data_IF_145688028262
#
_entry.id   IF_145688028262
#
_cell.length_a   1.000
_cell.length_b   1.000
_cell.length_c   1.000
_cell.angle_alpha   90.00
_cell.angle_beta   90.00
_cell.angle_gamma   90.00
#
_symmetry.space_group_name_H-M   'P 1'
#
loop_
_entity.id
_entity.type
_entity.pdbx_description
1 polymer ?
#
# COMPACT_ATOMS: atom_id res chain seq x y z
N UNK A 1 28.60 14.38 43.21
CA UNK A 1 30.20 14.20 42.74
C UNK A 1 30.18 15.38 41.79
N UNK A 2 30.75 16.33 41.84
CA UNK A 2 30.57 17.54 41.22
C UNK A 2 31.75 17.76 40.40
N UNK A 3 31.94 17.61 39.29
CA UNK A 3 32.85 17.68 38.08
C UNK A 3 32.77 19.04 37.47
N UNK A 4 33.21 20.22 38.13
CA UNK A 4 34.32 20.93 38.36
C UNK A 4 35.06 21.12 37.31
N UNK A 5 34.64 21.88 35.74
CA UNK A 5 35.39 21.44 34.87
C UNK A 5 36.55 22.88 35.25
N UNK A 6 37.76 22.44 35.92
CA UNK A 6 38.93 23.40 36.69
C UNK A 6 40.37 23.14 35.63
N UNK A 7 40.41 24.05 34.68
CA UNK A 7 41.97 24.04 34.00
C UNK A 7 43.14 23.36 35.11
N UNK A 8 43.43 22.46 35.20
CA UNK A 8 44.95 22.11 35.63
C UNK A 8 45.90 22.27 34.85
N UNK A 9 46.92 22.90 35.95
CA UNK A 9 48.64 23.07 35.59
C UNK A 9 49.04 21.72 34.82
N UNK A 10 49.28 21.85 33.53
CA UNK A 10 49.68 21.26 33.01
C UNK A 10 50.74 19.83 33.44
N UNK A 11 51.70 20.30 34.34
CA UNK A 11 52.64 19.04 34.95
C UNK A 11 51.99 18.14 35.88
N UNK A 12 50.90 18.22 36.12
CA UNK A 12 49.84 17.60 37.29
C UNK A 12 49.35 16.60 35.76
N UNK A 13 49.80 16.56 34.33
CA UNK A 13 48.80 15.64 33.80
C UNK A 13 50.14 15.15 32.84
N UNK A 14 51.72 15.60 33.63
CA UNK A 14 52.81 14.25 32.51
C UNK A 14 52.79 12.91 32.59
N UNK A 15 52.31 12.49 33.28
CA UNK A 15 52.08 11.06 33.76
C UNK A 15 50.80 10.07 32.98
N UNK A 16 50.28 11.42 31.48
CA UNK A 16 48.98 10.66 31.32
C UNK A 16 49.46 10.80 29.58
N UNK A 17 49.43 9.80 29.15
CA UNK A 17 49.91 10.31 27.31
C UNK A 17 48.95 11.75 26.73
N UNK A 18 48.91 12.51 26.45
CA UNK A 18 48.64 13.47 25.92
C UNK A 18 48.03 13.18 24.66
N UNK A 19 46.49 12.83 25.06
CA UNK A 19 45.63 12.57 24.02
C UNK A 19 46.18 13.53 22.28
N UNK A 20 45.50 13.05 21.34
CA UNK A 20 45.85 13.53 19.84
C UNK A 20 44.83 14.55 20.08
N UNK A 21 45.73 15.79 19.45
CA UNK A 21 45.47 17.30 19.00
C UNK A 21 44.32 17.63 18.26
N UNK A 22 44.74 16.52 17.19
CA UNK A 22 43.70 16.17 16.31
C UNK A 22 43.03 14.99 15.81
N UNK A 23 41.83 14.69 15.43
CA UNK A 23 41.22 13.77 15.59
C UNK A 23 40.70 13.59 13.66
N UNK A 24 41.03 12.52 12.67
CA UNK A 24 40.52 12.67 11.23
C UNK A 24 39.00 12.51 11.84
N UNK A 25 38.03 13.62 11.21
CA UNK A 25 36.71 13.54 10.99
C UNK A 25 36.41 12.36 9.94
N UNK A 26 36.13 11.21 10.45
CA UNK A 26 35.53 10.63 9.26
C UNK A 26 33.93 11.10 8.79
N UNK A 27 34.31 11.66 7.71
CA UNK A 27 32.92 12.28 7.40
C UNK A 27 32.14 10.99 6.72
N UNK A 28 31.41 10.92 7.36
CA UNK A 28 30.66 9.38 6.86
C UNK A 28 29.92 10.12 5.19
N UNK A 29 29.85 8.97 4.27
CA UNK A 29 29.76 9.02 3.72
C UNK A 29 28.15 9.16 3.67
N UNK A 30 27.50 10.71 2.60
CA UNK A 30 26.14 10.76 3.11
C UNK A 30 25.04 10.33 2.44
N UNK A 31 24.48 9.64 2.88
CA UNK A 31 23.62 8.83 2.73
C UNK A 31 22.18 9.32 1.84
N UNK A 32 21.26 9.25 0.98
CA UNK A 32 20.32 9.69 0.02
C UNK A 32 18.64 9.12 0.08
N UNK A 33 18.19 10.27 0.33
CA UNK A 33 16.56 9.23 0.99
C UNK A 33 15.90 8.76 -0.59
N UNK A 34 16.03 7.03 -0.54
CA UNK A 34 14.84 6.88 -1.82
C UNK A 34 13.47 6.92 -1.51
N UNK A 35 12.57 7.37 -2.19
CA UNK A 35 11.02 7.63 -2.20
C UNK A 35 10.56 6.27 -2.90
N UNK A 36 9.63 5.47 -1.94
CA UNK A 36 8.81 4.52 -2.84
C UNK A 36 7.66 4.95 -3.30
N UNK A 37 7.24 4.03 -4.15
CA UNK A 37 5.79 4.82 -4.84
C UNK A 37 4.28 5.02 -3.69
N UNK A 38 3.69 6.10 -3.52
CA UNK A 38 2.69 5.98 -3.09
C UNK A 38 1.74 4.74 -3.00
N UNK A 39 1.30 4.36 -2.05
CA UNK A 39 0.05 3.33 -2.04
C UNK A 39 -0.76 3.91 -1.95
N UNK A 40 -2.35 3.63 -2.43
CA UNK A 40 -3.52 3.13 -2.31
C UNK A 40 -3.83 4.07 -1.34
N UNK A 41 -4.77 4.99 -1.45
CA UNK A 41 -5.49 5.15 -0.19
C UNK A 41 -6.27 4.38 0.38
N UNK A 42 -6.38 4.51 2.30
CA UNK A 42 -6.61 3.28 3.06
C UNK A 42 -7.99 3.15 3.30
N UNK A 43 -8.80 4.10 2.24
CA UNK A 43 -10.14 3.90 2.52
C UNK A 43 -10.68 4.20 0.86
N UNK A 44 -11.92 3.17 0.80
CA UNK A 44 -12.69 3.29 -0.88
C UNK A 44 -13.44 4.52 -0.95
N UNK A 45 -13.92 5.29 0.41
CA UNK A 45 -14.74 6.21 0.10
C UNK A 45 -14.46 7.16 1.36
N UNK A 46 -14.28 8.40 1.52
CA UNK A 46 -14.31 9.38 2.26
C UNK A 46 -12.66 10.61 2.49
N UNK A 47 -12.27 10.55 3.82
CA UNK A 47 -11.30 10.78 3.87
C UNK A 47 -9.80 9.76 4.40
N UNK A 48 -9.14 9.91 3.82
CA UNK A 48 -7.76 8.51 4.32
C UNK A 48 -6.90 9.34 4.10
N UNK A 49 -5.45 7.93 3.69
CA UNK A 49 -3.98 8.40 3.90
C UNK A 49 -3.95 7.47 2.69
N UNK A 50 -2.42 7.98 2.12
CA UNK A 50 -1.86 6.86 0.81
C UNK A 50 -0.65 6.85 1.55
N UNK A 51 0.26 5.98 1.80
CA UNK A 51 1.73 5.96 2.84
C UNK A 51 2.89 5.46 1.91
N UNK A 52 3.65 6.22 1.73
CA UNK A 52 5.03 5.60 0.76
C UNK A 52 5.83 4.76 1.77
N UNK A 53 6.75 4.69 1.56
CA UNK A 53 8.08 3.77 2.26
C UNK A 53 9.10 4.72 1.74
N UNK A 54 9.95 5.25 2.35
CA UNK A 54 11.33 5.73 2.36
C UNK A 54 12.38 5.37 3.43
N UNK A 55 13.64 5.30 2.39
CA UNK A 55 14.84 4.45 2.79
C UNK A 55 15.80 5.36 2.96
N UNK A 56 16.84 5.40 3.99
CA UNK A 56 18.21 5.94 3.40
C UNK A 56 18.89 5.14 2.98
N UNK A 57 19.80 5.77 2.30
CA UNK A 57 20.37 4.43 1.57
C UNK A 57 21.92 5.32 0.97
N UNK A 58 22.79 4.54 0.83
CA UNK A 58 24.31 4.98 -0.03
C UNK A 58 24.76 3.91 -1.16
N UNK A 59 23.93 4.33 -2.38
CA UNK A 59 24.36 3.39 -3.54
C UNK A 59 22.96 2.70 -3.58
N UNK A 60 23.27 1.64 -3.65
CA UNK A 60 22.16 0.56 -3.40
C UNK A 60 22.43 -0.37 -2.07
N UNK A 61 22.45 0.02 -0.99
CA UNK A 61 23.01 -0.50 -0.05
C UNK A 61 21.81 0.30 1.01
N UNK A 62 20.95 -0.39 1.77
CA UNK A 62 20.09 0.45 2.50
C UNK A 62 21.07 0.46 3.97
N UNK A 63 20.95 1.74 4.67
CA UNK A 63 21.27 2.19 5.80
C UNK A 63 21.09 2.47 6.94
N UNK A 64 21.52 2.84 8.20
CA UNK A 64 20.41 3.87 8.94
C UNK A 64 19.93 5.03 8.93
N UNK A 65 18.76 5.67 9.20
CA UNK A 65 18.62 6.78 8.67
C UNK A 65 19.20 7.71 9.90
N UNK A 66 20.04 7.72 10.54
CA UNK A 66 21.12 8.72 10.75
C UNK A 66 22.02 9.12 9.61
N UNK A 67 22.35 8.47 9.09
CA UNK A 67 23.53 9.44 7.41
C UNK A 67 22.67 9.48 6.51
N UNK A 68 21.55 9.94 6.73
CA UNK A 68 20.71 11.02 5.73
C UNK A 68 20.22 11.84 7.01
N UNK A 69 20.38 12.80 6.00
CA UNK A 69 19.43 14.45 7.13
C UNK A 69 18.16 13.94 7.27
N UNK A 70 17.73 13.73 8.59
CA UNK A 70 16.60 13.77 8.85
C UNK A 70 15.98 15.11 8.51
N UNK A 71 16.35 16.25 8.34
CA UNK A 71 15.68 16.90 8.28
C UNK A 71 14.60 17.13 7.01
N UNK A 72 15.43 16.69 5.97
CA UNK A 72 15.34 16.38 4.80
C UNK A 72 14.05 15.42 4.26
N UNK A 73 13.78 14.29 5.41
CA UNK A 73 13.45 13.28 5.51
C UNK A 73 12.30 13.34 4.73
N UNK A 74 11.56 12.83 3.69
CA UNK A 74 10.52 13.74 2.90
C UNK A 74 9.28 12.94 3.78
N UNK A 75 7.55 13.34 3.29
CA UNK A 75 6.57 12.84 3.95
C UNK A 75 5.96 11.12 3.50
N UNK A 76 5.94 10.76 4.64
CA UNK A 76 5.01 9.33 4.11
C UNK A 76 3.86 8.72 4.38
N UNK A 77 3.33 10.13 4.61
CA UNK A 77 1.72 9.93 4.50
C UNK A 77 1.10 11.09 3.92
N UNK A 78 0.20 10.77 2.99
CA UNK A 78 -0.46 11.89 2.25
C UNK A 78 -1.85 11.87 2.19
N UNK A 79 -2.62 12.91 2.48
CA UNK A 79 -4.57 12.72 2.49
C UNK A 79 -4.80 12.35 1.25
N UNK A 80 -5.69 11.64 1.18
CA UNK A 80 -6.58 11.13 0.07
C UNK A 80 -7.93 11.22 0.34
N UNK A 81 -8.75 11.84 -0.43
CA UNK A 81 -10.35 12.10 -0.45
C UNK A 81 -11.06 11.13 -1.74
N UNK A 82 -11.60 10.58 -1.41
CA UNK A 82 -12.36 8.98 -2.25
C UNK A 82 -14.16 9.44 -2.40
N UNK A 83 -14.38 10.93 -1.68
CA UNK A 83 -15.65 11.20 -2.20
C UNK A 83 -16.44 10.87 -0.85
N UNK A 84 -17.92 11.58 -0.94
CA UNK A 84 -18.38 10.99 0.37
C UNK A 84 -18.91 10.09 0.58
N UNK A 85 -18.75 9.23 1.55
CA UNK A 85 -19.26 7.88 1.51
C UNK A 85 -20.59 7.84 1.93
N UNK A 86 -21.16 6.78 1.82
CA UNK A 86 -22.96 7.02 1.27
C UNK A 86 -23.41 6.35 3.00
N UNK A 87 -23.48 7.99 3.05
CA UNK A 87 -24.10 7.74 4.77
C UNK A 87 -25.71 6.66 4.42
N UNK A 88 -25.92 6.30 5.60
CA UNK A 88 -27.28 6.01 6.05
C UNK A 88 -28.71 6.66 5.54
N UNK A 89 -28.52 7.80 5.56
CA UNK A 89 -29.37 9.13 5.22
C UNK A 89 -29.13 9.43 3.29
N UNK A 90 -27.98 9.46 2.58
CA UNK A 90 -28.13 9.37 1.54
C UNK A 90 -28.54 8.22 0.90
N UNK A 91 -28.75 7.26 1.52
CA UNK A 91 -29.25 5.82 1.39
C UNK A 91 -30.76 6.12 1.07
N UNK A 92 -31.40 7.09 2.16
CA UNK A 92 -32.96 6.86 1.48
C UNK A 92 -33.20 7.70 0.27
N UNK A 93 -32.43 8.39 -0.47
CA UNK A 93 -33.22 9.55 -0.94
C UNK A 93 -33.78 9.10 -2.61
N UNK A 94 -33.29 8.06 -2.98
CA UNK A 94 -33.53 7.57 -4.14
C UNK A 94 -34.77 6.27 -4.24
N UNK A 95 -35.98 7.61 -3.85
CA UNK A 95 -37.43 6.21 -3.91
C UNK A 95 -37.72 5.53 -5.42
N UNK A 96 -37.67 4.42 -5.30
CA UNK A 96 -38.25 3.40 -6.31
C UNK A 96 -39.30 2.83 -5.74
N UNK A 97 -40.42 3.38 -6.17
CA UNK A 97 -41.69 2.66 -5.51
C UNK A 97 -41.91 1.67 -6.19
N UNK A 98 -41.77 0.07 -6.03
CA UNK A 98 -41.98 -0.79 -7.24
C UNK A 98 -43.23 -1.56 -6.81
N UNK A 99 -43.77 -1.00 -5.63
CA UNK A 99 -45.75 -1.74 -5.60
C UNK A 99 -46.44 -1.04 -5.33
N UNK A 100 -47.80 -1.21 -6.22
CA UNK A 100 -49.56 -0.56 -6.69
C UNK A 100 -49.90 -1.21 -5.92
N UNK A 101 -50.06 -2.06 -5.10
CA UNK A 101 -50.65 -3.05 -4.33
C UNK A 101 -51.11 -2.86 -2.58
N UNK A 102 -52.27 -2.21 -2.63
CA UNK A 102 -52.51 -1.43 -1.04
C UNK A 102 -52.86 -2.77 -0.49
N UNK A 103 -52.03 -3.42 0.64
CA UNK A 103 -52.37 -3.73 1.84
C UNK A 103 -51.72 -2.74 2.87
N UNK A 104 -52.34 -1.34 2.93
CA UNK A 104 -51.91 -0.60 3.92
C UNK A 104 -50.11 -0.38 4.07
N UNK A 105 -49.91 0.33 3.03
CA UNK A 105 -48.50 1.80 3.12
C UNK A 105 -47.18 1.04 2.98
N UNK A 106 -46.84 0.00 3.24
CA UNK A 106 -45.77 -0.36 3.55
C UNK A 106 -45.00 -0.81 2.23
N UNK A 107 -44.07 -0.33 1.50
CA UNK A 107 -43.32 -0.35 0.59
C UNK A 107 -41.34 -0.80 0.61
N UNK A 108 -40.90 -1.38 -0.30
CA UNK A 108 -39.53 -1.38 -0.22
C UNK A 108 -38.72 -0.31 -0.69
N UNK A 109 -38.08 0.44 0.49
CA UNK A 109 -37.18 1.25 -0.22
C UNK A 109 -35.58 0.44 -0.44
N UNK A 110 -35.30 1.50 -1.33
CA UNK A 110 -33.62 0.97 -1.97
C UNK A 110 -32.37 1.97 -1.65
N UNK A 111 -30.98 2.01 -1.39
CA UNK A 111 -30.66 3.00 -1.29
C UNK A 111 -29.48 2.57 -2.48
N UNK A 112 -28.79 3.94 -2.48
CA UNK A 112 -27.25 4.08 -3.69
C UNK A 112 -26.40 2.36 -3.67
N UNK A 113 -26.23 2.17 -4.31
CA UNK A 113 -24.81 1.04 -4.69
C UNK A 113 -23.79 1.80 -4.00
N UNK A 114 -23.04 0.84 -2.86
CA UNK A 114 -21.78 1.47 -2.58
C UNK A 114 -20.57 1.04 -3.74
N UNK A 115 -19.18 1.66 -4.27
CA UNK A 115 -18.12 1.40 -4.54
C UNK A 115 -18.19 -0.14 -4.67
N UNK A 116 -17.54 -0.21 -5.77
CA UNK A 116 -17.31 -1.85 -5.76
C UNK A 116 -15.99 -2.40 -4.58
N UNK A 117 -16.41 -3.67 -4.26
CA UNK A 117 -15.66 -4.15 -3.00
C UNK A 117 -13.91 -4.37 -3.28
N UNK A 118 -13.86 -4.18 -4.87
CA UNK A 118 -12.29 -4.41 -5.43
C UNK A 118 -12.23 -3.46 -6.05
N UNK A 119 -10.75 -2.78 -6.23
CA UNK A 119 -10.22 -2.13 -6.74
C UNK A 119 -9.75 -2.19 -8.41
N UNK A 120 -9.49 -3.41 -8.58
CA UNK A 120 -9.78 -4.07 -10.00
C UNK A 120 -10.56 -5.60 -9.92
N UNK A 121 -10.51 -5.68 -11.29
CA UNK A 121 -11.53 -7.24 -11.84
C UNK A 121 -12.36 -7.04 -11.34
N UNK A 122 -13.31 -8.32 -10.70
CA UNK A 122 -14.29 -8.37 -10.40
C UNK A 122 -14.74 -8.55 -8.75
N UNK A 123 -15.78 -7.43 -8.22
CA UNK A 123 -16.00 -7.05 -6.98
C UNK A 123 -17.74 -7.68 -6.87
N UNK A 124 -18.49 -6.94 -6.00
CA UNK A 124 -19.80 -6.84 -5.49
C UNK A 124 -20.01 -5.20 -5.04
N UNK A 125 -20.61 -4.30 -5.02
CA UNK A 125 -21.84 -3.52 -4.85
C UNK A 125 -23.02 -3.75 -3.83
N UNK A 126 -23.12 -3.25 -2.92
CA UNK A 126 -24.07 -3.30 -1.72
C UNK A 126 -24.58 -2.24 -1.52
N UNK A 127 -26.29 -2.13 -1.41
CA UNK A 127 -26.95 -1.33 -1.57
C UNK A 127 -28.14 -1.72 -0.12
N UNK A 128 -28.15 -0.47 0.66
CA UNK A 128 -29.86 -1.12 1.89
C UNK A 128 -30.79 -1.14 1.02
N UNK A 129 -31.37 -2.68 1.75
CA UNK A 129 -32.61 -2.52 1.40
C UNK A 129 -33.65 -2.66 2.19
N UNK A 130 -34.78 -2.05 2.74
CA UNK A 130 -35.92 -1.87 4.09
C UNK A 130 -36.92 -1.90 3.30
N UNK A 131 -37.86 -2.48 4.15
CA UNK A 131 -39.12 -2.36 3.87
C UNK A 131 -39.90 -1.43 4.88
N UNK A 132 -40.43 -0.43 4.53
CA UNK A 132 -41.03 0.78 5.30
C UNK A 132 -42.45 1.43 4.89
N UNK A 133 -42.77 1.63 6.35
CA UNK A 133 -44.46 2.17 6.06
C UNK A 133 -44.69 3.75 6.97
N UNK A 134 -45.41 4.01 6.99
CA UNK A 134 -46.27 5.22 7.91
C UNK A 134 -45.33 5.45 9.17
N UNK A 135 -45.38 4.58 10.15
CA UNK A 135 -44.90 4.61 10.97
C UNK A 135 -43.21 4.26 11.32
N UNK A 136 -42.66 4.00 10.27
CA UNK A 136 -41.05 3.60 10.08
C UNK A 136 -41.25 2.35 9.56
N UNK A 137 -39.61 1.26 10.37
CA UNK A 137 -39.31 0.25 9.55
C UNK A 137 -40.26 -0.61 10.04
N UNK A 138 -40.50 -1.77 8.91
CA UNK A 138 -41.94 -2.68 8.96
C UNK A 138 -41.62 -3.94 8.11
N UNK A 139 -42.65 -4.98 8.37
CA UNK A 139 -42.14 -6.45 7.67
C UNK A 139 -42.91 -6.68 6.82
N UNK A 140 -44.07 -5.82 6.73
CA UNK A 140 -45.40 -6.50 6.05
C UNK A 140 -44.65 -6.02 4.49
N UNK A 141 -43.61 -5.57 4.16
CA UNK A 141 -43.70 -5.59 2.61
C UNK A 141 -43.76 -6.97 1.66
N UNK A 142 -44.03 -7.39 0.62
CA UNK A 142 -44.02 -8.61 -0.03
C UNK A 142 -42.53 -8.96 -0.51
N UNK A 143 -42.21 -9.98 0.24
CA UNK A 143 -40.77 -10.56 0.18
C UNK A 143 -40.13 -11.01 -1.07
N UNK A 144 -41.24 -11.54 -2.49
CA UNK A 144 -41.31 -11.83 -3.98
C UNK A 144 -40.77 -10.08 -4.26
N UNK A 145 -41.32 -9.69 -4.29
CA UNK A 145 -40.91 -8.65 -4.86
C UNK A 145 -39.25 -7.26 -4.07
N UNK A 146 -39.09 -8.17 -2.94
CA UNK A 146 -37.90 -7.87 -2.24
C UNK A 146 -36.73 -7.22 -3.07
N UNK A 147 -35.96 -6.29 -3.48
CA UNK A 147 -35.09 -5.63 -4.68
C UNK A 147 -33.91 -6.64 -3.90
N UNK A 148 -32.62 -6.64 -4.87
CA UNK A 148 -31.19 -7.16 -4.70
C UNK A 148 -30.71 -6.59 -3.90
N UNK A 149 -30.00 -7.19 -2.77
CA UNK A 149 -29.00 -6.13 -2.06
C UNK A 149 -27.53 -6.20 -2.71
N UNK A 150 -27.59 -6.95 -3.12
CA UNK A 150 -25.73 -7.04 -3.89
C UNK A 150 -25.91 -7.09 -5.03
N UNK A 151 -25.17 -6.88 -6.31
CA UNK A 151 -24.71 -6.89 -7.54
C UNK A 151 -23.32 -7.16 -7.72
N UNK A 152 -22.98 -7.54 -8.83
CA UNK A 152 -21.81 -7.68 -9.54
C UNK A 152 -21.27 -6.35 -9.93
N UNK A 153 -19.71 -5.96 -9.50
CA UNK A 153 -19.02 -4.85 -10.57
C UNK A 153 -17.74 -5.30 -11.48
N UNK A 154 -17.03 -4.61 -11.69
CA UNK A 154 -16.04 -4.83 -12.54
C UNK A 154 -14.85 -3.43 -12.32
N UNK A 155 -13.84 -3.70 -11.68
CA UNK A 155 -13.16 -1.97 -11.53
C UNK A 155 -11.42 -2.31 -12.39
N UNK A 156 -11.47 -2.81 -13.75
CA UNK A 156 -10.64 -2.76 -14.60
C UNK A 156 -9.60 -4.03 -14.31
N UNK A 157 -8.61 -3.99 -15.39
CA UNK A 157 -7.55 -5.00 -15.16
C UNK A 157 -6.74 -5.22 -13.44
N UNK A 158 -6.15 -6.05 -12.97
CA UNK A 158 -5.56 -6.32 -12.45
C UNK A 158 -4.26 -6.09 -11.94
N UNK A 159 -3.16 -6.21 -11.57
CA UNK A 159 -1.51 -6.22 -11.68
C UNK A 159 -1.41 -7.30 -11.30
N UNK A 160 -0.11 -7.93 -12.35
CA UNK A 160 0.00 -9.28 -12.16
C UNK A 160 1.87 -9.20 -12.63
N UNK A 161 2.43 -10.39 -12.27
CA UNK A 161 3.60 -10.34 -11.80
C UNK A 161 4.12 -11.00 -13.44
N UNK A 162 4.74 -10.46 -13.88
CA UNK A 162 4.90 -10.24 -15.74
C UNK A 162 6.77 -10.61 -14.89
N UNK A 163 7.10 -11.86 -16.03
CA UNK A 163 8.78 -12.42 -15.59
C UNK A 163 9.25 -12.39 -17.25
N UNK A 164 10.23 -11.33 -17.04
CA UNK A 164 11.60 -11.61 -18.20
C UNK A 164 11.92 -12.99 -18.76
N UNK A 165 12.49 -12.85 -20.27
CA UNK A 165 13.18 -14.05 -20.36
C UNK A 165 14.59 -14.07 -19.13
N UNK A 166 15.12 -14.97 -19.04
CA UNK A 166 15.90 -15.74 -18.59
C UNK A 166 17.35 -15.26 -19.10
N UNK A 167 18.41 -14.42 -17.97
CA UNK A 167 19.51 -14.10 -18.86
C UNK A 167 20.56 -15.54 -19.13
N UNK A 168 21.70 -15.62 -19.97
CA UNK A 168 22.48 -16.74 -20.02
C UNK A 168 22.90 -17.15 -18.92
N UNK A 169 22.67 -18.41 -18.99
CA UNK A 169 23.35 -19.47 -17.68
C UNK A 169 25.09 -19.28 -17.47
N UNK A 170 25.10 -19.02 -16.50
CA UNK A 170 26.02 -19.02 -15.25
C UNK A 170 27.56 -19.67 -15.61
N UNK A 171 26.80 -20.71 -15.88
CA UNK A 171 28.04 -22.30 -16.12
C UNK A 171 28.63 -21.75 -17.32
N UNK A 172 29.97 -21.88 -18.29
CA UNK A 172 30.82 -21.55 -19.26
C UNK A 172 31.22 -22.84 -19.90
N UNK A 173 30.93 -24.15 -19.12
CA UNK A 173 31.70 -25.61 -19.62
C UNK A 173 30.44 -26.05 -20.08
N UNK A 174 30.58 -26.96 -20.78
CA UNK A 174 29.87 -27.61 -21.07
C UNK A 174 29.14 -29.05 -20.41
N UNK A 175 28.15 -29.10 -20.25
CA UNK A 175 27.46 -30.16 -18.72
C UNK A 175 27.60 -29.75 -17.49
N UNK A 176 28.63 -28.84 -17.11
CA UNK A 176 28.11 -28.01 -16.27
C UNK A 176 26.84 -27.38 -15.80
N UNK A 177 26.31 -27.26 -14.09
CA UNK A 177 25.72 -26.58 -13.81
C UNK A 177 25.71 -25.28 -13.08
N UNK A 178 25.00 -24.37 -13.77
CA UNK A 178 24.88 -22.61 -13.11
C UNK A 178 23.40 -22.08 -12.93
N UNK A 179 23.29 -21.27 -12.49
CA UNK A 179 22.47 -20.53 -12.23
C UNK A 179 21.97 -19.17 -13.66
N UNK A 180 20.52 -19.74 -13.58
CA UNK A 180 20.23 -18.42 -14.26
C UNK A 180 18.87 -17.11 -13.84
N UNK A 181 19.20 -15.90 -13.92
CA UNK A 181 18.79 -15.18 -13.14
C UNK A 181 17.65 -14.71 -13.82
N UNK A 182 16.19 -14.06 -14.07
CA UNK A 182 15.54 -12.96 -14.52
C UNK A 182 14.83 -12.00 -14.01
N UNK A 183 14.44 -11.04 -14.42
CA UNK A 183 13.81 -9.82 -14.04
C UNK A 183 12.17 -9.96 -13.71
N UNK A 184 11.72 -10.44 -12.49
CA UNK A 184 10.44 -10.38 -12.34
C UNK A 184 9.40 -9.54 -11.48
N UNK A 185 8.62 -8.82 -12.39
CA UNK A 185 7.93 -7.26 -12.17
C UNK A 185 6.32 -7.24 -11.29
N UNK A 186 6.19 -6.60 -10.63
CA UNK A 186 4.57 -6.54 -10.43
C UNK A 186 4.27 -5.51 -11.62
N UNK A 187 3.41 -5.54 -12.32
CA UNK A 187 2.92 -4.92 -13.90
C UNK A 187 1.62 -4.58 -13.73
N UNK A 188 1.16 -4.08 -14.33
CA UNK A 188 -0.71 -3.53 -14.80
C UNK A 188 -0.45 -3.61 -16.46
N UNK A 189 -1.53 -4.37 -17.14
CA UNK A 189 -1.42 -4.47 -18.28
C UNK A 189 -0.72 -3.39 -19.11
N UNK A 190 -0.69 -2.69 -19.18
CA UNK A 190 -0.73 -0.95 -19.54
C UNK A 190 1.05 -1.11 -19.73
N UNK A 191 1.83 -1.95 -18.94
CA UNK A 191 2.94 -2.30 -18.94
C UNK A 191 3.97 -1.37 -18.14
N UNK A 192 3.12 -0.73 -17.07
CA UNK A 192 3.11 0.28 -15.74
C UNK A 192 4.08 -0.32 -14.59
N UNK A 193 5.14 -0.82 -14.40
CA UNK A 193 5.41 -1.39 -12.52
C UNK A 193 5.06 -0.76 -11.81
N UNK A 194 4.80 -1.67 -11.00
CA UNK A 194 4.51 -1.50 -9.65
C UNK A 194 4.88 -1.89 -8.19
N UNK A 195 4.89 -1.85 -7.26
CA UNK A 195 5.36 -2.19 -6.10
C UNK A 195 5.10 -3.77 -6.02
N UNK A 196 5.95 -4.67 -5.16
CA UNK A 196 5.54 -6.38 -5.57
C UNK A 196 4.70 -6.33 -4.55
N UNK A 197 4.20 -5.87 -3.47
CA UNK A 197 3.19 -5.87 -2.29
C UNK A 197 1.73 -5.75 -3.42
N UNK A 198 1.66 -5.54 -4.52
CA UNK A 198 0.40 -4.97 -5.63
C UNK A 198 0.02 -5.93 -5.95
N UNK A 199 0.93 -7.10 -6.09
CA UNK A 199 0.80 -8.49 -6.86
C UNK A 199 0.96 -9.57 -5.98
N UNK A 200 -0.04 -10.58 -5.69
CA UNK A 200 0.39 -12.09 -4.68
C UNK A 200 0.88 -12.37 -4.61
N UNK A 201 2.23 -12.64 -3.30
CA UNK A 201 3.68 -13.13 -3.67
C UNK A 201 3.31 -14.36 -4.02
N UNK A 202 2.40 -14.83 -3.21
CA UNK A 202 2.09 -16.66 -3.99
C UNK A 202 2.31 -16.99 -5.23
N UNK A 203 1.79 -15.71 -6.27
CA UNK A 203 1.89 -16.12 -7.62
C UNK A 203 3.22 -15.44 -8.22
N UNK A 204 4.17 -14.84 -6.83
CA UNK A 204 5.37 -14.75 -7.01
C UNK A 204 6.21 -15.48 -8.23
N UNK A 205 6.67 -15.45 -9.27
CA UNK A 205 7.36 -16.15 -10.39
C UNK A 205 9.12 -16.47 -9.87
N UNK A 206 9.60 -17.82 -9.79
CA UNK A 206 11.14 -17.57 -9.48
C UNK A 206 11.77 -16.83 -10.26
N UNK A 207 12.84 -15.95 -10.01
CA UNK A 207 13.82 -15.19 -10.21
C UNK A 207 15.12 -15.64 -10.17
N UNK A 208 15.61 -16.61 -10.05
CA UNK A 208 16.59 -17.77 -10.37
C UNK A 208 16.34 -19.16 -9.96
N UNK A 209 16.89 -19.67 -11.07
CA UNK A 209 16.97 -21.08 -11.00
C UNK A 209 18.19 -21.92 -12.07
N UNK A 210 18.34 -23.40 -11.30
CA UNK A 210 19.40 -24.29 -12.42
C UNK A 210 19.48 -23.92 -13.84
N UNK A 211 20.68 -23.72 -13.98
CA UNK A 211 20.66 -24.18 -15.75
C UNK A 211 21.74 -25.10 -15.90
N UNK A 212 21.74 -25.72 -17.03
CA UNK A 212 22.94 -26.81 -17.93
C UNK A 212 23.44 -25.67 -18.83
N UNK A 213 25.15 -25.33 -18.89
CA UNK A 213 25.31 -24.87 -20.26
C UNK A 213 25.16 -25.99 -21.32
N UNK A 214 24.55 -25.20 -22.45
CA UNK A 214 24.61 -25.73 -23.83
C UNK A 214 26.02 -26.32 -24.03
#
# INVERSE_FOLDING_TARGET
>A
MDYRRQLVEESHCGHLEMPPREERCMRKPCGDWRLGDWGDCTVTCGEGLQIRYVECTFGQQRQDESFCDIRSKPETELRCNRGTCLTPEDDFKIAVITSNSVTETSHWRVGGWSSCSSTCGTGWERRRVVCRDEKGDSKACDLKLKPDEFRSCKSGPCPSWTAENWANCSATACGKSGLQTRRVLCSMPTGQALAASNCDARAKPQEVQVCSAP
#
